data_IF_800722072555
#
_entry.id   IF_800722072555
#
_cell.length_a   1.000
_cell.length_b   1.000
_cell.length_c   1.000
_cell.angle_alpha   90.00
_cell.angle_beta   90.00
_cell.angle_gamma   90.00
#
_symmetry.space_group_name_H-M   'P 1'
#
loop_
_entity.id
_entity.type
_entity.pdbx_description
1 polymer ?
#
# COMPACT_ATOMS: atom_id res chain seq x y z
N UNK A 1 -4.22 21.08 -60.49
CA UNK A 1 -5.30 21.39 -58.90
C UNK A 1 -5.79 19.88 -58.23
N UNK A 2 -4.96 19.59 -57.58
CA UNK A 2 -4.78 18.16 -56.63
C UNK A 2 -5.47 18.53 -55.54
N UNK A 3 -6.76 18.00 -55.85
CA UNK A 3 -7.72 17.98 -54.26
C UNK A 3 -7.19 16.88 -53.22
N UNK A 4 -6.85 17.60 -52.20
CA UNK A 4 -6.71 16.98 -50.78
C UNK A 4 -7.88 16.20 -50.00
N UNK A 5 -7.73 14.76 -50.37
CA UNK A 5 -8.76 13.96 -49.19
C UNK A 5 -9.11 14.32 -48.10
N UNK A 6 -9.95 13.67 -47.53
CA UNK A 6 -10.16 14.36 -46.33
C UNK A 6 -9.33 13.16 -45.00
N UNK A 7 -8.62 14.01 -43.85
CA UNK A 7 -8.10 13.58 -43.15
C UNK A 7 -9.12 12.66 -42.41
N UNK A 8 -8.85 11.13 -41.98
CA UNK A 8 -9.55 9.80 -41.38
C UNK A 8 -9.22 10.43 -39.88
N UNK A 9 -10.43 11.05 -39.38
CA UNK A 9 -10.32 11.38 -37.85
C UNK A 9 -10.49 9.80 -36.93
N UNK A 10 -8.82 9.46 -36.51
CA UNK A 10 -8.89 8.33 -36.21
C UNK A 10 -9.74 8.48 -34.02
N UNK A 11 -11.02 7.64 -34.08
CA UNK A 11 -11.12 7.72 -33.06
C UNK A 11 -10.47 7.71 -31.55
N UNK A 12 -10.45 8.62 -31.08
CA UNK A 12 -10.14 8.53 -29.54
C UNK A 12 -10.80 7.32 -28.78
N UNK A 13 -10.50 6.41 -28.92
CA UNK A 13 -11.40 4.72 -28.17
C UNK A 13 -11.06 5.55 -27.52
N UNK A 14 -12.30 6.17 -26.44
CA UNK A 14 -12.22 5.97 -24.23
C UNK A 14 -13.06 4.80 -24.28
N UNK A 15 -12.49 3.88 -24.93
CA UNK A 15 -12.77 2.60 -24.26
C UNK A 15 -11.34 1.98 -22.92
N UNK A 16 -12.00 2.68 -21.35
CA UNK A 16 -11.22 2.18 -20.64
C UNK A 16 -12.31 1.43 -20.19
N UNK A 17 -11.80 -0.20 -20.88
CA UNK A 17 -12.51 -0.88 -20.58
C UNK A 17 -12.09 -1.81 -19.10
N UNK A 18 -13.31 -1.57 -18.34
CA UNK A 18 -12.81 -2.21 -17.24
C UNK A 18 -12.44 -3.58 -16.95
N UNK A 19 -11.36 -3.78 -17.01
CA UNK A 19 -11.27 -5.38 -16.96
C UNK A 19 -11.49 -5.63 -15.50
N UNK A 20 -11.97 -7.13 -15.72
CA UNK A 20 -12.71 -7.30 -14.41
C UNK A 20 -11.66 -7.86 -13.58
N UNK A 21 -10.11 -8.16 -13.77
CA UNK A 21 -9.06 -9.02 -13.13
C UNK A 21 -8.69 -7.41 -12.57
N UNK A 22 -8.75 -6.10 -12.93
CA UNK A 22 -8.38 -4.85 -12.85
C UNK A 22 -9.50 -4.53 -11.67
N UNK A 23 -10.32 -4.55 -11.67
CA UNK A 23 -11.31 -4.28 -10.57
C UNK A 23 -11.68 -5.08 -9.60
N UNK A 24 -11.22 -6.13 -9.49
CA UNK A 24 -11.58 -7.28 -8.54
C UNK A 24 -9.91 -6.91 -7.32
N UNK A 25 -8.79 -7.04 -7.94
CA UNK A 25 -7.35 -6.57 -7.93
C UNK A 25 -7.72 -5.13 -6.89
N UNK A 26 -8.44 -4.17 -7.41
CA UNK A 26 -8.39 -2.80 -6.77
C UNK A 26 -9.20 -2.95 -5.35
N UNK A 27 -10.56 -4.20 -5.70
CA UNK A 27 -11.47 -4.29 -4.34
C UNK A 27 -11.09 -5.41 -3.60
N UNK A 28 -9.54 -6.17 -4.01
CA UNK A 28 -8.83 -6.83 -2.71
C UNK A 28 -8.11 -5.78 -2.10
N UNK A 29 -7.57 -5.13 -2.58
CA UNK A 29 -6.52 -3.59 -2.26
C UNK A 29 -7.34 -2.73 -1.23
N UNK A 30 -8.22 -2.61 -1.57
CA UNK A 30 -9.38 -1.99 -0.63
C UNK A 30 -10.15 -2.60 0.46
N UNK A 31 -10.40 -3.63 0.32
CA UNK A 31 -11.34 -4.35 1.40
C UNK A 31 -9.84 -4.61 2.69
N UNK A 32 -8.62 -5.31 1.78
CA UNK A 32 -7.17 -5.12 3.18
C UNK A 32 -7.03 -3.85 3.83
N UNK A 33 -7.39 -2.65 2.65
CA UNK A 33 -6.71 -1.07 3.83
C UNK A 33 -7.86 -0.97 4.47
N UNK A 34 -8.95 -0.71 3.31
CA UNK A 34 -10.05 0.35 3.71
C UNK A 34 -11.00 0.58 5.61
N UNK A 35 -11.87 0.85 5.29
CA UNK A 35 -12.66 0.59 6.62
C UNK A 35 -13.31 -1.05 7.21
N UNK A 36 -13.67 -1.69 5.89
CA UNK A 36 -14.06 -2.59 6.18
C UNK A 36 -13.31 -3.94 5.10
N UNK A 37 -13.40 -5.08 5.96
CA UNK A 37 -13.20 -6.05 4.94
C UNK A 37 -13.41 -7.89 5.76
N UNK A 38 -13.95 -8.31 4.63
CA UNK A 38 -14.52 -9.78 5.00
C UNK A 38 -14.09 -10.56 6.04
N UNK A 39 -12.65 -9.96 6.09
CA UNK A 39 -11.53 -11.41 6.71
C UNK A 39 -11.61 -10.28 8.25
N UNK A 40 -11.97 -9.61 8.60
CA UNK A 40 -11.76 -9.22 10.24
C UNK A 40 -10.97 -7.39 9.73
N UNK A 41 -10.36 -7.40 10.74
CA UNK A 41 -9.89 -5.72 10.84
C UNK A 41 -8.74 -5.76 9.85
N UNK A 42 -9.22 -4.34 9.16
CA UNK A 42 -8.59 -3.96 8.23
C UNK A 42 -7.22 -3.38 8.56
N UNK A 43 -6.09 -3.04 7.81
CA UNK A 43 -4.84 -2.11 7.96
C UNK A 43 -5.27 -0.94 9.02
N UNK A 44 -6.70 -0.39 8.42
CA UNK A 44 -6.69 0.89 8.89
C UNK A 44 -7.51 1.00 10.49
N UNK A 45 -7.88 0.10 10.36
CA UNK A 45 -8.97 -0.48 11.79
C UNK A 45 -7.69 -1.24 12.66
N UNK A 46 -7.21 -1.29 12.82
CA UNK A 46 -5.85 -1.91 13.03
C UNK A 46 -5.12 -0.99 13.93
N UNK A 47 -4.73 0.15 13.26
CA UNK A 47 -4.32 1.61 13.78
C UNK A 47 -5.24 2.76 13.90
N UNK A 48 -6.49 2.39 14.17
CA UNK A 48 -7.86 3.32 14.40
C UNK A 48 -7.30 3.45 16.47
N UNK A 49 -7.03 5.13 16.18
CA UNK A 49 -7.22 4.64 18.03
C UNK A 49 -5.76 4.76 18.36
N UNK A 50 -4.93 4.26 17.81
CA UNK A 50 -3.36 3.94 18.66
C UNK A 50 -2.75 5.80 18.70
N UNK A 51 -2.44 5.88 20.08
CA UNK A 51 -1.62 7.31 20.12
C UNK A 51 -0.41 6.99 19.46
N UNK A 52 0.33 8.07 19.33
CA UNK A 52 2.45 7.82 19.15
C UNK A 52 2.80 6.90 19.87
N UNK A 53 2.68 7.11 21.40
CA UNK A 53 3.29 6.54 22.52
C UNK A 53 2.86 4.91 22.47
N UNK A 54 1.59 4.39 22.18
CA UNK A 54 1.33 3.73 21.67
C UNK A 54 2.18 2.81 20.56
N UNK A 55 2.08 3.33 19.55
CA UNK A 55 2.66 3.01 18.30
C UNK A 55 4.21 2.92 18.51
N UNK A 56 4.98 3.22 19.36
CA UNK A 56 6.02 3.20 19.73
C UNK A 56 6.68 1.81 20.35
N UNK A 57 5.61 1.67 21.38
CA UNK A 57 5.50 0.39 22.19
C UNK A 57 5.98 -0.80 21.60
N UNK A 58 7.34 -1.51 22.11
CA UNK A 58 7.71 -3.18 21.57
C UNK A 58 7.90 -3.58 22.74
N UNK A 59 7.37 -5.02 22.21
CA UNK A 59 6.99 -6.23 23.44
C UNK A 59 8.67 -6.62 23.84
N UNK A 60 9.07 -6.27 22.94
CA UNK A 60 10.56 -6.67 23.06
C UNK A 60 11.97 -5.77 22.38
N UNK A 61 12.85 -5.55 22.92
CA UNK A 61 13.66 -4.29 22.23
C UNK A 61 13.82 -4.90 20.34
N UNK A 62 13.97 -5.97 20.05
CA UNK A 62 13.98 -6.47 18.59
C UNK A 62 12.84 -6.57 17.53
N UNK A 63 11.54 -6.81 18.46
CA UNK A 63 10.53 -6.71 18.01
C UNK A 63 10.06 -5.38 17.10
N UNK A 64 9.09 -5.26 16.15
CA UNK A 64 8.68 -4.38 15.36
C UNK A 64 7.40 -3.32 16.50
N UNK A 65 7.79 -2.33 16.39
CA UNK A 65 6.45 -1.23 16.78
C UNK A 65 5.10 -1.34 16.26
N UNK A 66 4.60 -1.27 16.31
CA UNK A 66 2.97 -0.66 15.44
C UNK A 66 3.78 0.49 14.47
N UNK A 67 4.03 1.65 14.77
CA UNK A 67 4.58 2.52 14.02
C UNK A 67 5.32 1.92 13.06
N UNK A 68 6.47 1.25 12.91
CA UNK A 68 7.51 0.85 12.35
C UNK A 68 6.57 -0.26 11.12
N UNK A 69 5.79 -1.06 11.34
CA UNK A 69 4.79 -1.74 11.00
C UNK A 69 4.05 -0.95 10.23
N UNK A 70 3.42 0.06 10.25
CA UNK A 70 2.94 1.29 9.64
C UNK A 70 3.80 2.13 8.41
N UNK A 71 4.98 2.22 8.40
CA UNK A 71 5.92 2.81 7.71
C UNK A 71 6.39 2.04 6.84
N UNK A 72 6.11 0.49 7.12
CA UNK A 72 6.56 -0.50 6.43
C UNK A 72 5.68 -1.19 5.35
N UNK A 73 4.56 -1.32 5.58
CA UNK A 73 3.39 -0.74 4.56
C UNK A 73 3.23 -0.06 3.41
N UNK A 74 3.14 1.47 4.03
CA UNK A 74 3.66 2.35 2.83
C UNK A 74 4.73 2.18 1.71
N UNK A 75 5.49 1.67 2.74
CA UNK A 75 7.05 1.95 2.36
C UNK A 75 6.64 0.61 0.81
N UNK A 76 5.79 -0.83 1.32
CA UNK A 76 5.61 -1.82 0.44
C UNK A 76 4.87 -1.68 -1.12
N UNK A 77 3.79 -0.09 -0.10
CA UNK A 77 2.45 0.22 -1.61
C UNK A 77 3.23 0.70 -2.38
N UNK A 78 4.51 1.94 -1.82
CA UNK A 78 5.46 2.53 -2.48
C UNK A 78 6.04 1.75 -3.52
N UNK A 79 6.67 0.47 -3.36
CA UNK A 79 7.67 -0.18 -3.80
C UNK A 79 6.57 -0.81 -5.29
N UNK A 80 5.63 -1.61 -4.73
CA UNK A 80 4.52 -1.86 -6.29
C UNK A 80 4.39 -1.00 -7.01
N UNK A 81 3.66 0.31 -6.44
CA UNK A 81 3.60 1.42 -7.59
C UNK A 81 4.84 1.83 -8.25
N UNK A 82 5.90 2.19 -7.70
CA UNK A 82 7.13 2.21 -8.19
C UNK A 82 7.15 1.41 -9.46
N UNK A 83 7.03 -0.25 -9.27
CA UNK A 83 7.20 -1.31 -10.02
C UNK A 83 6.32 -1.22 -11.26
N UNK A 84 4.72 -0.39 -11.34
CA UNK A 84 3.84 -0.54 -11.94
C UNK A 84 4.44 0.24 -13.29
N UNK A 85 4.73 1.24 -12.26
CA UNK A 85 4.81 2.96 -13.00
C UNK A 85 6.16 3.30 -13.81
N UNK A 86 7.34 2.35 -13.79
CA UNK A 86 8.39 2.40 -14.42
C UNK A 86 9.20 3.38 -13.65
N UNK A 87 8.83 4.26 -12.44
CA UNK A 87 9.18 5.21 -11.38
C UNK A 87 10.88 5.15 -10.77
N UNK A 88 11.65 5.63 -10.47
CA UNK A 88 12.91 5.44 -10.67
C UNK A 88 12.80 5.34 -8.68
N UNK A 89 14.11 4.45 -7.78
CA UNK A 89 13.70 4.41 -6.56
C UNK A 89 14.70 5.77 -5.72
N UNK A 90 13.99 5.15 -4.60
CA UNK A 90 14.79 6.71 -3.97
C UNK A 90 13.61 7.84 -3.29
N UNK A 91 12.21 8.27 -4.12
CA UNK A 91 11.63 9.22 -3.80
C UNK A 91 10.55 8.55 -2.28
N UNK A 92 10.63 7.46 -2.30
CA UNK A 92 10.02 7.08 -0.88
C UNK A 92 10.38 8.43 0.73
N UNK A 93 9.90 9.00 1.12
CA UNK A 93 10.32 10.07 2.37
C UNK A 93 10.90 9.85 3.72
N UNK A 94 11.17 8.26 4.13
CA UNK A 94 11.75 7.95 5.21
C UNK A 94 12.52 7.03 5.02
N UNK A 95 13.88 6.82 5.85
CA UNK A 95 14.65 5.96 5.41
C UNK A 95 14.78 4.74 6.92
N UNK A 96 15.32 3.76 6.98
CA UNK A 96 16.20 3.07 5.73
C UNK A 96 15.01 2.35 4.68
N UNK A 97 15.07 1.85 3.51
CA UNK A 97 14.36 0.85 2.84
C UNK A 97 13.54 -0.17 3.79
N UNK A 98 12.39 -0.47 3.62
CA UNK A 98 12.23 -1.53 3.86
C UNK A 98 11.11 -1.21 5.65
N UNK A 99 11.74 -0.83 6.09
CA UNK A 99 11.80 -0.76 7.69
C UNK A 99 12.48 0.46 8.10
N UNK A 100 11.63 1.83 7.93
CA UNK A 100 11.84 3.14 8.37
C UNK A 100 12.31 3.18 9.42
N UNK A 101 13.12 4.06 9.72
CA UNK A 101 13.64 4.69 11.21
C UNK A 101 12.10 5.25 11.45
N UNK A 102 11.68 5.53 12.98
CA UNK A 102 11.09 6.05 13.23
C UNK A 102 11.41 7.60 13.28
N UNK A 103 10.77 8.84 13.11
CA UNK A 103 10.83 9.88 13.40
C UNK A 103 11.85 10.18 14.49
N UNK A 104 12.98 11.42 14.47
CA UNK A 104 13.78 11.78 15.80
C UNK A 104 12.94 12.30 17.02
N UNK A 105 11.63 12.82 16.79
CA UNK A 105 11.03 13.38 17.65
C UNK A 105 9.44 12.93 17.65
N UNK A 106 9.46 11.06 18.19
CA UNK A 106 8.51 10.78 17.81
C UNK A 106 6.62 10.90 18.49
N UNK A 107 6.55 12.09 18.15
CA UNK A 107 5.16 12.65 18.96
C UNK A 107 3.73 12.55 18.31
N UNK A 108 2.74 12.77 18.29
CA UNK A 108 1.33 12.57 17.71
C UNK A 108 1.24 13.09 16.46
N UNK A 109 2.05 14.83 15.96
CA UNK A 109 1.99 14.88 14.85
C UNK A 109 2.59 14.46 14.01
N UNK A 110 3.78 13.91 14.21
CA UNK A 110 4.56 12.89 13.64
C UNK A 110 3.80 11.46 13.24
N UNK A 111 3.37 11.47 14.13
CA UNK A 111 2.10 9.97 14.14
C UNK A 111 1.41 10.04 12.83
N UNK A 112 0.70 11.02 12.80
CA UNK A 112 -0.39 11.50 12.00
C UNK A 112 -0.21 11.87 10.64
N UNK A 113 1.12 12.52 10.28
CA UNK A 113 2.04 12.70 9.09
C UNK A 113 2.20 11.06 8.20
N UNK A 114 2.93 10.27 9.33
CA UNK A 114 3.62 9.00 8.74
C UNK A 114 1.81 7.82 8.50
N UNK A 115 0.79 8.14 9.43
CA UNK A 115 -0.43 7.16 8.85
C UNK A 115 -1.10 8.23 7.63
N UNK A 116 -1.06 9.53 7.27
CA UNK A 116 -1.09 10.05 6.24
C UNK A 116 -0.22 9.61 4.83
N UNK A 117 1.06 9.76 4.97
CA UNK A 117 2.06 9.07 3.91
C UNK A 117 1.45 7.63 3.69
N UNK A 118 0.79 6.62 4.97
CA UNK A 118 0.28 5.33 4.42
C UNK A 118 -0.94 5.75 3.34
N UNK A 119 -1.86 6.16 3.61
CA UNK A 119 -3.01 6.74 3.29
C UNK A 119 -2.56 6.88 1.89
N UNK A 120 -1.87 8.12 1.26
CA UNK A 120 -1.60 8.54 0.40
C UNK A 120 -0.58 7.21 -0.89
N UNK A 121 0.13 6.76 -0.27
CA UNK A 121 1.29 5.14 -0.99
C UNK A 121 -0.15 4.30 -1.16
N UNK A 122 -1.61 4.59 -0.53
CA UNK A 122 -2.41 3.47 -0.97
C UNK A 122 -2.93 3.93 -2.11
N UNK A 123 -3.71 5.00 -1.80
CA UNK A 123 -4.12 6.00 -2.77
C UNK A 123 -3.52 6.55 -4.48
N UNK A 124 -2.28 6.34 -4.15
CA UNK A 124 -1.26 6.61 -5.58
C UNK A 124 -0.92 5.18 -5.87
N UNK A 125 -1.34 3.82 -4.83
CA UNK A 125 -0.95 2.46 -5.81
C UNK A 125 -2.34 2.08 -5.99
N UNK A 126 -3.44 2.65 -6.12
CA UNK A 126 -4.58 1.99 -6.47
C UNK A 126 -4.59 3.01 -7.68
N UNK A 127 -4.46 4.06 -7.69
CA UNK A 127 -4.63 4.84 -8.65
C UNK A 127 -3.55 4.40 -10.35
N UNK A 128 -2.28 3.54 -9.39
CA UNK A 128 -1.78 2.74 -10.34
C UNK A 128 -1.84 1.93 -11.54
N UNK A 129 -2.60 1.16 -10.32
CA UNK A 129 -3.54 -0.19 -10.53
C UNK A 129 -4.61 -0.22 -11.72
N UNK A 130 -5.55 1.40 -11.29
CA UNK A 130 -6.42 1.50 -12.35
C UNK A 130 -5.73 1.97 -13.24
N UNK A 131 -4.55 2.51 -13.82
CA UNK A 131 -4.17 3.32 -15.12
C UNK A 131 -3.48 1.67 -15.89
N UNK A 132 -3.15 0.78 -14.72
CA UNK A 132 -2.37 -0.36 -15.58
C UNK A 132 -2.77 -0.67 -16.48
N UNK A 133 -2.21 -1.22 -17.86
CA UNK A 133 -2.23 -1.98 -19.15
C UNK A 133 -2.89 -3.75 -18.36
N UNK A 134 -4.25 -4.06 -18.67
CA UNK A 134 -4.58 -5.14 -17.98
C UNK A 134 -3.99 -6.56 -18.77
N UNK A 135 -3.28 -6.85 -19.81
CA UNK A 135 -2.48 -7.26 -20.56
C UNK A 135 -1.52 -7.35 -20.08
N UNK A 136 -0.95 -6.55 -19.13
CA UNK A 136 0.43 -6.64 -18.74
C UNK A 136 0.34 -7.24 -17.09
N UNK A 137 -1.05 -7.64 -16.69
CA UNK A 137 -0.89 -8.08 -15.53
C UNK A 137 -0.14 -9.62 -15.49
N UNK A 138 -0.32 -10.52 -16.35
CA UNK A 138 0.27 -11.85 -16.26
C UNK A 138 1.71 -11.60 -16.55
N UNK A 139 2.37 -10.94 -16.67
CA UNK A 139 3.97 -10.35 -17.29
C UNK A 139 4.29 -10.20 -15.90
N UNK A 140 5.67 -10.48 -15.92
CA UNK A 140 7.00 -10.24 -14.76
C UNK A 140 7.64 -9.10 -15.20
N UNK A 141 7.76 -8.18 -14.08
CA UNK A 141 8.70 -7.11 -14.04
C UNK A 141 10.22 -7.71 -13.75
N UNK A 142 10.93 -7.04 -14.58
CA UNK A 142 12.51 -6.83 -14.80
C UNK A 142 13.29 -8.03 -13.48
N UNK A 143 13.87 -9.00 -13.47
CA UNK A 143 14.16 -9.23 -12.44
C UNK A 143 13.28 -9.67 -10.69
N UNK A 144 11.65 -9.87 -11.14
CA UNK A 144 10.84 -10.62 -10.23
C UNK A 144 10.75 -11.54 -10.63
N UNK A 145 10.21 -12.67 -10.09
CA UNK A 145 9.60 -13.85 -9.98
C UNK A 145 8.22 -13.80 -10.03
N UNK A 146 7.76 -13.41 -9.53
CA UNK A 146 6.28 -12.77 -9.44
C UNK A 146 5.39 -12.01 -10.57
N UNK A 147 4.91 -12.19 -10.64
CA UNK A 147 3.67 -11.34 -11.90
C UNK A 147 3.36 -9.99 -11.65
N UNK A 148 3.03 -8.99 -11.98
CA UNK A 148 2.53 -7.67 -11.99
C UNK A 148 1.16 -7.82 -11.24
N UNK A 149 0.05 -8.78 -11.26
CA UNK A 149 -0.67 -9.40 -10.80
C UNK A 149 -0.68 -10.10 -9.20
N UNK A 150 0.63 -10.69 -9.10
CA UNK A 150 1.17 -11.04 -7.85
C UNK A 150 1.71 -10.13 -7.34
N UNK A 151 2.17 -9.10 -7.45
CA UNK A 151 2.30 -8.08 -6.82
C UNK A 151 1.92 -7.14 -6.20
N UNK A 152 0.32 -6.86 -6.87
CA UNK A 152 -0.93 -5.98 -6.42
C UNK A 152 -1.55 -7.12 -5.27
N UNK A 153 -1.56 -8.23 -6.02
CA UNK A 153 -2.53 -8.59 -4.71
C UNK A 153 -1.89 -9.28 -3.52
N UNK A 154 -0.74 -9.29 -3.51
CA UNK A 154 0.62 -9.29 -2.73
C UNK A 154 0.47 -8.40 -1.45
N UNK A 155 0.16 -6.58 -1.76
CA UNK A 155 0.56 -6.01 -1.23
C UNK A 155 -0.76 -6.27 -0.16
N UNK A 156 -2.07 -6.39 -0.57
CA UNK A 156 -3.30 -6.60 -0.35
C UNK A 156 -2.96 -7.78 0.84
N UNK A 157 -1.99 -8.70 0.47
CA UNK A 157 -1.85 -9.81 1.47
C UNK A 157 -1.32 -9.55 2.88
N UNK A 158 -0.13 -9.07 2.33
CA UNK A 158 0.43 -7.90 2.99
C UNK A 158 0.34 -7.27 4.22
N UNK A 159 -0.68 -5.98 3.25
CA UNK A 159 -1.93 -5.36 4.56
C UNK A 159 -2.65 -6.38 5.83
N UNK A 160 -3.14 -7.21 5.28
CA UNK A 160 -3.75 -8.14 6.29
C UNK A 160 -3.46 -8.69 7.18
N UNK A 161 -1.80 -9.22 6.81
CA UNK A 161 -0.96 -10.17 7.77
C UNK A 161 -0.54 -8.56 8.53
N UNK A 162 -0.13 -7.61 8.50
CA UNK A 162 0.13 -6.88 9.25
C UNK A 162 -0.78 -6.43 10.02
N UNK A 163 -2.13 -5.83 9.79
CA UNK A 163 -3.57 -5.42 10.22
C UNK A 163 -3.17 -6.90 11.31
N UNK A 164 -3.37 -8.07 11.34
CA UNK A 164 -3.10 -9.09 12.53
C UNK A 164 -1.94 -8.87 13.65
N UNK A 165 -0.96 -8.39 13.11
CA UNK A 165 0.33 -8.22 13.97
C UNK A 165 0.28 -6.93 14.82
N UNK A 166 -0.65 -5.98 14.26
CA UNK A 166 -1.06 -4.70 14.76
C UNK A 166 -2.25 -5.52 16.05
N UNK A 167 -3.00 -5.51 15.73
CA UNK A 167 -3.46 -6.06 16.98
C UNK A 167 -3.19 -7.08 17.58
N UNK A 168 -2.24 -7.61 17.49
CA UNK A 168 -1.90 -8.57 18.24
C UNK A 168 -1.07 -7.53 19.14
N UNK A 169 -0.16 -6.66 19.10
CA UNK A 169 0.87 -5.67 19.58
C UNK A 169 -0.29 -4.61 20.03
N UNK A 170 -1.27 -4.16 20.15
CA UNK A 170 -2.48 -3.92 20.85
C UNK A 170 -2.65 -4.58 21.89
N UNK A 171 -2.71 -5.42 21.80
CA UNK A 171 -3.99 -7.00 23.06
C UNK A 171 -2.55 -6.81 23.84
N UNK A 172 -1.57 -7.33 23.50
CA UNK A 172 -0.71 -7.65 24.25
C UNK A 172 -0.24 -6.18 25.14
N UNK A 173 -0.26 -5.10 24.63
CA UNK A 173 0.26 -3.84 25.53
C UNK A 173 -1.29 -3.46 26.67
N UNK A 174 -2.08 -3.63 26.12
CA UNK A 174 -3.35 -3.65 27.03
C UNK A 174 -3.57 -4.73 28.16
N UNK A 175 -3.30 -5.77 28.26
CA UNK A 175 -2.54 -6.73 28.64
C UNK A 175 -2.06 -6.26 30.40
N UNK A 176 -2.60 -6.73 31.14
CA UNK A 176 -1.47 -6.73 32.77
C UNK A 176 -0.54 -7.24 32.42
N UNK A 177 0.93 -7.20 32.94
CA UNK A 177 2.06 -7.75 33.18
C UNK A 177 1.43 -9.24 34.28
N UNK A 178 0.56 -10.31 33.89
CA UNK A 178 0.94 -10.90 34.96
C UNK A 178 2.43 -11.33 35.66
N UNK A 179 2.81 -10.99 36.34
CA UNK A 179 4.07 -11.20 37.53
C UNK A 179 3.91 -12.65 38.36
#
# INVERSE_FOLDING_TARGET
>A
MATAGPLASIPFRNDIVNDPRTELLIRIMDEAFGPAGWHGPTLINALRGVTAEEAQWKPHADRHSVWELALHAAYWKYTVRRRLTGAPRGSFPRKPSNFPALPERPDDSAWADDLSLLREEHQRLREAVAAFPPTALDEKPTKSKWTNAAHIYGVAAHDAYHAGQIQLLNRLRQSPSRR
#
